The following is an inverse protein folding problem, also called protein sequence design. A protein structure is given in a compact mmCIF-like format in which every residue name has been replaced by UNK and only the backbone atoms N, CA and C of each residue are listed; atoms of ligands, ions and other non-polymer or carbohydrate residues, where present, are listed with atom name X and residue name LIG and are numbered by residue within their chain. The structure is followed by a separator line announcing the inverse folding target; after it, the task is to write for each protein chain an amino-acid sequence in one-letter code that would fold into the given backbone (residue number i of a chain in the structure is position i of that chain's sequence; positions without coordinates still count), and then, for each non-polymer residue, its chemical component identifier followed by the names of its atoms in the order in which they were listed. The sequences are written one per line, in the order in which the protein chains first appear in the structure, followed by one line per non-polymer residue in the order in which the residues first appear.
data_IF_236481158874
#
_entry.id   IF_236481158874
#
_cell.length_a   1.000
_cell.length_b   1.000
_cell.length_c   1.000
_cell.angle_alpha   90.00
_cell.angle_beta   90.00
_cell.angle_gamma   90.00
#
_symmetry.space_group_name_H-M   'P 1'
#
loop_
_entity.id
_entity.type
_entity.pdbx_description
1 polymer ?
#
# COMPACT_ATOMS: atom_id res chain seq x y z
N UNK A 1 -14.01 41.47 -5.98
CA UNK A 1 -14.04 40.05 -7.30
C UNK A 1 -12.88 40.19 -8.27
N UNK A 2 -11.91 39.76 -8.48
CA UNK A 2 -10.62 39.93 -9.30
C UNK A 2 -9.89 38.96 -8.99
N UNK A 3 -9.46 37.75 -8.37
CA UNK A 3 -8.47 37.49 -8.11
C UNK A 3 -8.32 35.75 -8.42
N UNK A 4 -9.02 35.47 -9.21
CA UNK A 4 -8.98 34.09 -9.08
C UNK A 4 -8.82 33.54 -10.85
N UNK A 5 -8.18 34.46 -11.50
CA UNK A 5 -7.92 34.32 -12.81
C UNK A 5 -6.64 34.31 -13.14
N UNK A 6 -5.38 34.07 -12.20
CA UNK A 6 -4.17 34.33 -12.47
C UNK A 6 -3.69 32.55 -12.00
N UNK A 7 -4.10 31.70 -11.56
CA UNK A 7 -3.75 30.37 -11.03
C UNK A 7 -3.96 29.22 -11.91
N UNK A 8 -4.94 29.56 -13.35
CA UNK A 8 -4.90 28.56 -14.11
C UNK A 8 -3.94 28.68 -15.46
N UNK A 9 -2.96 29.72 -15.26
CA UNK A 9 -2.24 29.98 -16.74
C UNK A 9 -0.90 30.02 -16.45
N UNK A 10 -0.38 29.01 -15.19
CA UNK A 10 0.94 28.54 -14.63
C UNK A 10 0.73 27.09 -14.75
N UNK A 11 -0.37 26.30 -15.16
CA UNK A 11 -0.11 24.85 -15.31
C UNK A 11 -0.28 24.35 -16.82
N UNK A 12 -0.02 25.12 -17.65
CA UNK A 12 0.14 25.24 -18.98
C UNK A 12 1.47 25.14 -20.10
N UNK A 13 2.72 25.19 -19.11
CA UNK A 13 3.88 24.94 -19.57
C UNK A 13 4.74 23.71 -18.88
N UNK A 14 4.01 22.89 -18.68
CA UNK A 14 4.76 21.58 -17.70
C UNK A 14 4.35 20.32 -19.15
N UNK A 15 5.59 20.25 -19.84
CA UNK A 15 5.91 19.55 -21.08
C UNK A 15 5.97 18.37 -20.30
N UNK A 16 5.21 17.54 -20.43
CA UNK A 16 4.81 16.31 -19.49
C UNK A 16 6.13 15.01 -20.70
N UNK A 17 6.12 15.18 -21.62
CA UNK A 17 6.95 13.86 -22.25
C UNK A 17 8.64 14.28 -21.71
N UNK A 18 9.14 15.93 -21.86
CA UNK A 18 9.90 16.24 -21.46
C UNK A 18 9.94 16.19 -19.95
N UNK A 19 9.71 16.24 -19.06
CA UNK A 19 9.53 16.38 -17.60
C UNK A 19 9.72 14.28 -17.29
N UNK A 20 9.04 13.90 -18.09
CA UNK A 20 9.02 12.34 -17.67
C UNK A 20 9.97 11.74 -18.35
N UNK A 21 11.01 12.35 -19.32
CA UNK A 21 12.11 12.18 -20.11
C UNK A 21 13.51 12.10 -19.15
N UNK A 22 13.14 13.09 -18.54
CA UNK A 22 13.65 13.55 -17.51
C UNK A 22 14.25 13.05 -16.26
N UNK A 23 12.97 12.64 -15.79
CA UNK A 23 12.77 11.25 -14.79
C UNK A 23 13.61 9.84 -15.09
N UNK A 24 13.79 9.87 -16.06
CA UNK A 24 13.40 8.08 -16.57
C UNK A 24 15.28 8.14 -16.29
N UNK A 25 15.77 8.69 -17.04
CA UNK A 25 17.30 8.81 -16.71
C UNK A 25 18.05 8.78 -15.57
N UNK A 26 17.63 9.91 -14.72
CA UNK A 26 17.80 9.80 -12.99
C UNK A 26 17.27 8.90 -12.18
N UNK A 27 15.98 8.25 -12.51
CA UNK A 27 15.91 6.98 -11.65
C UNK A 27 16.99 5.86 -12.34
N UNK A 28 17.39 5.68 -12.97
CA UNK A 28 18.13 4.60 -13.36
C UNK A 28 19.86 5.07 -13.13
N UNK A 29 20.13 6.34 -12.89
CA UNK A 29 21.63 6.76 -12.68
C UNK A 29 21.90 6.40 -11.39
N UNK A 30 20.64 7.09 -10.35
CA UNK A 30 20.47 7.38 -9.11
C UNK A 30 20.48 5.91 -8.72
N UNK A 31 19.88 5.22 -9.53
CA UNK A 31 19.74 3.56 -8.52
C UNK A 31 20.75 2.87 -8.73
N UNK A 32 22.57 2.73 -9.56
CA UNK A 32 23.45 2.33 -8.99
C UNK A 32 24.40 3.54 -8.05
N UNK A 33 25.42 3.14 -7.84
CA UNK A 33 25.75 2.01 -6.70
C UNK A 33 25.65 2.00 -5.30
N UNK A 34 24.99 3.40 -4.72
CA UNK A 34 24.61 3.36 -3.53
C UNK A 34 23.24 2.29 -2.75
N UNK A 35 22.68 1.82 -3.48
CA UNK A 35 21.54 0.65 -3.03
C UNK A 35 22.46 -0.47 -2.11
N UNK A 36 23.72 -0.42 -2.58
CA UNK A 36 24.37 -1.42 -1.86
C UNK A 36 24.69 -1.22 -0.26
N UNK A 37 24.68 0.06 -0.03
CA UNK A 37 24.70 1.23 1.56
C UNK A 37 23.76 0.58 2.01
N UNK A 38 22.31 0.68 1.63
CA UNK A 38 20.55 0.26 1.96
C UNK A 38 20.34 -1.01 2.49
N UNK A 39 21.12 -1.68 2.05
CA UNK A 39 20.80 -3.00 2.39
C UNK A 39 20.67 -3.24 4.23
N UNK A 40 21.24 -2.56 4.90
CA UNK A 40 21.04 -2.21 6.52
C UNK A 40 20.54 -2.01 7.03
N UNK A 41 18.81 -0.82 6.38
CA UNK A 41 18.41 -0.43 7.00
C UNK A 41 16.66 -1.48 6.69
N UNK A 42 17.14 -1.54 5.60
CA UNK A 42 15.65 -2.81 5.32
C UNK A 42 15.12 -3.73 6.56
N UNK A 43 13.79 -3.74 7.48
CA UNK A 43 13.85 -4.35 8.44
C UNK A 43 14.29 -3.85 9.84
N UNK A 44 13.63 -2.86 10.16
CA UNK A 44 14.10 -2.51 12.01
C UNK A 44 13.49 -4.13 12.23
N UNK A 45 14.79 -4.87 13.05
CA UNK A 45 14.45 -5.97 13.24
C UNK A 45 14.26 -6.47 14.56
N UNK A 46 13.39 -5.81 15.37
CA UNK A 46 12.50 -5.35 16.62
C UNK A 46 11.03 -5.69 15.24
N UNK A 47 10.97 -5.06 14.54
CA UNK A 47 9.33 -5.07 13.89
C UNK A 47 9.38 -6.46 13.20
N UNK A 48 10.59 -6.78 12.28
CA UNK A 48 10.72 -8.67 11.88
C UNK A 48 10.44 -9.65 13.60
N UNK A 49 10.92 -9.22 14.51
CA UNK A 49 11.51 -10.53 15.57
C UNK A 49 9.48 -10.09 16.33
N UNK A 50 8.99 -8.98 16.51
CA UNK A 50 7.39 -8.98 16.76
C UNK A 50 6.31 -9.62 15.60
N UNK A 51 6.40 -9.36 14.24
CA UNK A 51 5.87 -10.04 13.01
C UNK A 51 6.31 -12.04 13.54
N UNK A 52 7.35 -12.33 14.12
CA UNK A 52 8.10 -13.49 13.72
C UNK A 52 7.09 -13.79 15.17
N UNK A 53 7.20 -13.35 16.72
CA UNK A 53 6.51 -13.72 17.82
C UNK A 53 5.17 -13.72 17.69
N UNK A 54 4.65 -12.85 16.79
CA UNK A 54 2.93 -12.77 17.10
C UNK A 54 2.21 -13.81 15.84
N UNK A 55 2.98 -13.86 14.28
CA UNK A 55 2.74 -15.04 13.88
C UNK A 55 3.02 -16.55 14.06
N UNK A 56 4.25 -16.54 14.54
CA UNK A 56 4.63 -17.90 15.06
C UNK A 56 5.12 -18.27 16.13
N UNK A 57 4.62 -17.50 17.26
CA UNK A 57 4.46 -18.10 18.61
C UNK A 57 3.22 -17.70 19.32
N UNK A 58 2.17 -16.45 19.29
CA UNK A 58 1.25 -16.36 19.09
C UNK A 58 -0.04 -17.25 18.85
N UNK A 59 0.07 -17.28 17.37
CA UNK A 59 -1.03 -18.09 16.67
C UNK A 59 -1.22 -19.50 17.34
N UNK A 60 0.06 -20.42 17.32
CA UNK A 60 0.05 -21.73 17.58
C UNK A 60 -0.57 -21.99 19.25
N UNK A 61 -0.21 -20.18 20.35
CA UNK A 61 -0.40 -20.66 21.75
C UNK A 61 -1.84 -20.65 21.59
N UNK A 62 -2.61 -19.90 21.12
CA UNK A 62 -3.53 -19.49 20.92
C UNK A 62 -4.38 -20.76 20.08
N UNK A 63 -4.43 -21.26 19.37
CA UNK A 63 -5.00 -22.65 18.40
C UNK A 63 -5.17 -23.42 19.87
N UNK A 64 -3.71 -23.88 20.22
CA UNK A 64 -3.65 -24.69 21.35
C UNK A 64 -4.65 -24.79 22.85
N UNK A 65 -4.75 -22.92 22.80
CA UNK A 65 -5.62 -22.52 24.19
C UNK A 65 -7.61 -22.87 23.84
N UNK A 66 -7.49 -22.78 22.10
CA UNK A 66 -8.62 -23.05 21.68
C UNK A 66 -9.25 -24.35 21.84
N UNK A 67 -8.16 -25.47 21.62
CA UNK A 67 -8.62 -26.95 21.23
C UNK A 67 -8.55 -27.48 22.88
N UNK A 68 -7.55 -27.21 23.76
CA UNK A 68 -7.96 -27.58 25.12
C UNK A 68 -9.01 -26.93 25.85
N UNK A 69 -9.51 -25.64 25.48
CA UNK A 69 -11.08 -25.25 25.70
C UNK A 69 -12.32 -26.47 25.13
N UNK A 70 -11.90 -26.77 23.62
CA UNK A 70 -13.18 -27.47 23.15
C UNK A 70 -13.31 -29.13 24.02
N UNK A 71 -11.53 -29.17 24.09
CA UNK A 71 -11.89 -30.56 24.88
C UNK A 71 -12.36 -30.42 26.70
N UNK A 72 -12.08 -29.44 27.56
CA UNK A 72 -12.78 -29.40 28.36
C UNK A 72 -13.79 -29.12 28.57
N UNK A 73 -14.82 -28.32 27.75
CA UNK A 73 -16.20 -28.52 27.51
C UNK A 73 -16.57 -29.84 27.19
N UNK A 74 -16.19 -30.35 26.26
CA UNK A 74 -16.40 -31.75 26.11
C UNK A 74 -16.58 -32.82 26.90
N UNK A 75 -15.83 -32.66 28.20
CA UNK A 75 -15.12 -33.49 29.33
C UNK A 75 -16.19 -33.06 30.25
N UNK A 76 -16.53 -32.06 30.63
CA UNK A 76 -16.73 -31.30 31.84
C UNK A 76 -18.26 -30.96 31.85
N UNK A 77 -19.50 -31.43 31.32
CA UNK A 77 -20.29 -31.23 31.02
C UNK A 77 -21.44 -30.43 32.01
N UNK A 78 -21.56 -29.48 32.14
CA UNK A 78 -22.60 -28.69 33.48
C UNK A 78 -22.79 -27.18 33.43
N UNK A 79 -23.53 -26.71 34.12
CA UNK A 79 -23.55 -25.30 34.18
C UNK A 79 -22.90 -24.57 34.15
N UNK A 80 -21.81 -24.82 34.71
CA UNK A 80 -19.88 -23.82 34.89
C UNK A 80 -19.94 -23.78 33.25
N UNK A 81 -19.82 -24.40 32.26
CA UNK A 81 -19.84 -24.30 31.01
C UNK A 81 -20.02 -23.13 30.65
N UNK A 82 -21.01 -22.66 30.69
CA UNK A 82 -21.74 -21.56 30.09
C UNK A 82 -21.11 -20.24 30.44
N UNK A 83 -20.42 -20.22 31.61
CA UNK A 83 -19.94 -19.06 31.92
C UNK A 83 -18.48 -18.83 31.97
N UNK A 84 -17.42 -19.78 31.68
CA UNK A 84 -16.25 -20.24 31.12
C UNK A 84 -16.25 -20.15 29.41
N UNK A 85 -17.56 -20.64 28.65
CA UNK A 85 -17.74 -20.48 27.50
C UNK A 85 -17.59 -18.87 27.31
N UNK A 86 -17.98 -18.38 27.99
CA UNK A 86 -18.84 -16.65 27.71
C UNK A 86 -17.68 -15.79 28.08
N UNK A 87 -16.48 -16.10 29.04
CA UNK A 87 -15.30 -15.63 29.31
C UNK A 87 -14.22 -15.95 28.13
N UNK A 88 -14.49 -17.15 27.98
CA UNK A 88 -13.71 -17.22 26.67
C UNK A 88 -13.90 -16.46 25.35
N UNK A 89 -15.52 -16.92 24.89
CA UNK A 89 -15.65 -15.96 23.93
C UNK A 89 -15.43 -14.49 24.28
N UNK A 90 -15.33 -13.92 25.30
CA UNK A 90 -15.35 -12.78 25.35
C UNK A 90 -13.46 -12.45 25.11
N UNK A 91 -12.47 -13.25 25.36
CA UNK A 91 -11.09 -13.06 25.55
C UNK A 91 -10.92 -12.98 23.51
N UNK A 92 -11.60 -14.25 23.18
CA UNK A 92 -11.20 -14.21 21.55
C UNK A 92 -11.95 -12.77 20.92
N UNK A 93 -13.01 -12.18 21.26
CA UNK A 93 -13.50 -11.18 20.67
C UNK A 93 -12.53 -9.97 21.29
N UNK A 94 -11.89 -9.79 22.33
CA UNK A 94 -10.95 -9.05 23.01
C UNK A 94 -9.82 -9.10 22.17
N UNK A 95 -9.40 -10.25 21.30
CA UNK A 95 -8.13 -10.58 20.82
C UNK A 95 -8.27 -10.46 19.30
N UNK A 96 -9.09 -10.89 18.77
CA UNK A 96 -9.53 -11.11 17.21
C UNK A 96 -9.93 -10.07 16.68
N UNK A 97 -10.76 -9.00 17.35
CA UNK A 97 -11.19 -7.79 17.08
C UNK A 97 -9.78 -6.29 16.55
N UNK A 98 -8.60 -6.08 17.85
CA UNK A 98 -7.75 -5.93 17.37
C UNK A 98 -6.69 -6.80 16.18
N UNK A 99 -6.84 -7.34 16.35
CA UNK A 99 -6.18 -8.41 15.41
C UNK A 99 -6.20 -7.98 14.16
N UNK A 100 -7.72 -8.56 13.90
CA UNK A 100 -7.95 -8.35 12.51
C UNK A 100 -7.88 -6.77 12.02
N UNK A 101 -8.49 -5.57 12.66
CA UNK A 101 -8.15 -4.42 12.33
C UNK A 101 -6.92 -3.97 12.40
N UNK A 102 -5.82 -4.45 12.95
CA UNK A 102 -4.62 -4.39 13.21
C UNK A 102 -3.93 -5.29 11.44
N UNK A 103 -4.26 -6.03 11.57
CA UNK A 103 -3.85 -6.56 9.73
C UNK A 103 -4.60 -6.10 8.78
N UNK A 104 -5.54 -5.64 8.87
CA UNK A 104 -6.35 -5.08 7.70
C UNK A 104 -6.07 -3.21 7.94
N UNK A 105 -5.78 -2.57 8.45
CA UNK A 105 -5.77 -1.51 8.51
C UNK A 105 -4.41 -0.83 7.33
N UNK A 106 -4.69 0.13 6.50
CA UNK A 106 -3.69 0.60 6.13
C UNK A 106 -2.24 1.43 6.89
N UNK A 107 -2.81 1.63 7.96
CA UNK A 107 -1.99 2.21 8.85
C UNK A 107 -0.33 1.30 9.15
N UNK A 108 -0.59 0.19 9.22
CA UNK A 108 0.84 -1.17 8.98
C UNK A 108 1.48 -0.78 7.67
N UNK A 109 0.35 -0.07 6.42
CA UNK A 109 1.29 -0.22 4.73
C UNK A 109 2.15 1.01 5.08
N UNK A 110 1.66 2.16 5.93
CA UNK A 110 2.49 3.25 6.40
C UNK A 110 3.71 2.99 7.08
N UNK A 111 3.17 2.27 7.93
CA UNK A 111 4.68 1.88 8.97
C UNK A 111 5.71 1.08 8.69
N UNK A 112 5.67 0.18 7.56
CA UNK A 112 6.06 -0.93 7.12
C UNK A 112 6.43 -0.38 5.31
N UNK A 113 6.65 0.79 5.25
CA UNK A 113 6.91 1.00 3.57
C UNK A 113 7.79 2.10 3.55
N UNK A 114 9.03 2.16 3.52
CA UNK A 114 10.04 3.10 3.50
C UNK A 114 10.00 4.35 2.98
N UNK A 115 10.78 5.56 2.94
CA UNK A 115 10.69 6.76 1.85
C UNK A 115 10.75 6.18 0.76
N UNK A 116 11.31 5.10 0.51
CA UNK A 116 12.17 5.13 -0.51
C UNK A 116 10.93 3.79 -1.32
N UNK A 117 10.40 3.00 -0.85
CA UNK A 117 9.34 2.28 -1.41
C UNK A 117 7.74 3.20 -1.21
N UNK A 118 7.80 4.32 -0.99
CA UNK A 118 7.00 5.41 -1.34
C UNK A 118 7.40 6.04 -2.14
N UNK A 119 8.46 6.37 -3.17
CA UNK A 119 8.79 7.22 -4.15
C UNK A 119 8.79 6.03 -5.05
N UNK A 120 9.44 4.56 -5.14
CA UNK A 120 8.97 3.36 -5.84
C UNK A 120 7.71 3.34 -6.36
N UNK A 121 6.58 3.37 -5.11
CA UNK A 121 5.25 3.14 -5.74
C UNK A 121 4.80 4.50 -6.62
N UNK A 122 4.68 5.18 -6.47
CA UNK A 122 4.35 6.30 -7.18
C UNK A 122 5.00 6.11 -8.73
N UNK A 123 6.37 5.76 -8.85
CA UNK A 123 7.10 5.81 -9.98
C UNK A 123 6.93 4.48 -11.12
N UNK A 124 6.54 3.22 -10.26
CA UNK A 124 5.50 2.34 -11.12
C UNK A 124 4.41 3.05 -11.18
N UNK A 125 3.38 3.75 -10.32
CA UNK A 125 2.20 4.27 -10.90
C UNK A 125 2.36 5.23 -12.45
N UNK A 126 3.43 6.51 -12.50
CA UNK A 126 3.88 7.06 -13.47
C UNK A 126 4.38 6.16 -14.83
N UNK A 127 4.83 4.74 -14.23
CA UNK A 127 5.67 4.52 -15.32
C UNK A 127 4.48 3.54 -16.17
N UNK A 128 3.57 2.92 -15.71
CA UNK A 128 2.37 2.12 -16.15
C UNK A 128 1.51 2.63 -16.13
N UNK A 129 0.89 3.50 -15.25
CA UNK A 129 -0.39 4.52 -15.60
C UNK A 129 -1.65 4.08 -15.76
N UNK A 130 -1.17 3.29 -14.22
CA UNK A 130 -3.02 2.17 -14.17
C UNK A 130 -3.78 3.14 -13.74
N UNK A 131 -5.41 3.02 -14.84
CA UNK A 131 -6.52 3.35 -14.30
C UNK A 131 -7.25 2.86 -13.73
N UNK A 132 -8.68 3.13 -13.00
CA UNK A 132 -9.97 2.78 -12.62
C UNK A 132 -10.12 1.33 -11.79
N UNK A 133 -9.03 0.27 -13.30
CA UNK A 133 -9.51 -1.14 -13.21
C UNK A 133 -8.93 -1.64 -12.00
N UNK A 134 -9.16 -2.65 -11.18
CA UNK A 134 -8.54 -3.68 -10.20
C UNK A 134 -7.45 -4.14 -11.32
N UNK A 135 -7.51 -4.75 -11.80
CA UNK A 135 -6.69 -5.61 -13.24
C UNK A 135 -5.44 -4.28 -13.42
N UNK A 136 -5.07 -3.44 -13.85
CA UNK A 136 -4.13 -2.70 -13.87
C UNK A 136 -3.67 -2.12 -13.01
N UNK A 137 -4.30 -2.10 -11.55
CA UNK A 137 -3.70 -1.99 -10.08
C UNK A 137 -2.88 -3.49 -9.82
N UNK A 138 -3.12 -4.25 -10.47
CA UNK A 138 -2.26 -5.71 -10.38
C UNK A 138 -1.03 -5.56 -10.88
N UNK A 139 -0.91 -5.18 -11.96
CA UNK A 139 0.00 -4.56 -12.61
C UNK A 139 1.48 -4.35 -11.46
N UNK A 140 0.79 -2.89 -10.94
CA UNK A 140 1.71 -2.08 -10.16
C UNK A 140 2.13 -2.81 -8.95
N UNK A 141 0.91 -4.07 -8.29
CA UNK A 141 1.01 -4.59 -6.96
C UNK A 141 2.46 -5.95 -7.35
N UNK A 142 2.54 -6.64 -8.45
CA UNK A 142 3.69 -7.80 -9.02
C UNK A 142 5.08 -6.69 -9.09
N UNK A 143 4.80 -5.54 -9.37
CA UNK A 143 5.90 -4.71 -10.13
C UNK A 143 6.89 -4.54 -8.44
N UNK A 144 5.60 -3.81 -7.62
CA UNK A 144 5.92 -2.82 -6.42
C UNK A 144 6.44 -4.57 -5.19
N UNK A 145 5.80 -5.60 -5.15
CA UNK A 145 6.34 -7.24 -4.56
C UNK A 145 7.73 -7.50 -5.30
N UNK A 146 7.55 -7.39 -6.61
CA UNK A 146 8.95 -7.75 -6.85
C UNK A 146 10.32 -6.89 -6.14
N UNK A 147 10.24 -5.46 -5.92
CA UNK A 147 10.72 -4.28 -5.39
C UNK A 147 10.87 -4.45 -4.02
N UNK A 148 9.64 -5.17 -3.48
CA UNK A 148 10.24 -5.30 -1.62
C UNK A 148 10.86 -6.55 -1.87
N UNK A 149 10.85 -7.89 -2.29
CA UNK A 149 11.13 -9.39 -2.39
C UNK A 149 12.96 -8.68 -2.76
N UNK A 150 12.92 -7.90 -3.76
CA UNK A 150 14.60 -7.85 -3.89
C UNK A 150 15.42 -6.96 -2.85
N UNK A 151 14.81 -5.68 -2.06
CA UNK A 151 14.87 -5.36 -0.85
C UNK A 151 14.74 -6.09 0.35
N UNK A 152 14.68 -7.23 0.61
CA UNK A 152 14.37 -7.89 1.41
C UNK A 152 13.25 -7.61 2.68
N UNK A 153 12.17 -7.00 1.94
CA UNK A 153 11.14 -6.72 2.79
C UNK A 153 9.80 -8.15 2.46
N UNK A 154 9.47 -8.15 4.00
CA UNK A 154 8.45 -8.99 3.83
C UNK A 154 6.77 -8.49 3.68
N UNK A 155 6.84 -7.05 3.33
CA UNK A 155 5.87 -6.59 2.95
C UNK A 155 5.06 -7.11 1.18
N UNK A 156 4.11 -7.70 1.23
CA UNK A 156 3.38 -7.95 -0.17
C UNK A 156 1.98 -7.61 -0.31
N UNK A 157 1.95 -7.01 -1.19
CA UNK A 157 0.26 -6.63 -1.86
C UNK A 157 -0.51 -8.27 -2.06
N UNK A 158 -1.53 -8.56 -2.00
CA UNK A 158 -1.67 -9.79 -2.06
C UNK A 158 -2.78 -9.36 -3.82
N UNK A 159 -3.40 -8.01 -3.76
CA UNK A 159 -4.13 -7.94 -5.16
C UNK A 159 -4.05 -6.29 -5.42
N UNK A 160 -4.54 -5.59 -6.45
CA UNK A 160 -4.61 -4.46 -6.98
C UNK A 160 -5.34 -3.72 -6.63
N UNK A 161 -6.62 -4.35 -5.67
CA UNK A 161 -7.27 -3.35 -4.75
C UNK A 161 -6.42 -3.30 -3.38
N UNK A 162 -5.52 -3.71 -2.90
CA UNK A 162 -4.71 -3.38 -2.21
C UNK A 162 -3.63 -1.71 -2.40
N UNK A 163 -2.98 -2.00 -3.82
CA UNK A 163 -2.09 -1.18 -4.09
C UNK A 163 -2.92 0.21 -4.29
N UNK A 164 -4.65 0.10 -4.73
CA UNK A 164 -5.21 1.16 -5.20
C UNK A 164 -5.68 2.03 -3.93
N UNK A 165 -6.35 0.94 -2.72
CA UNK A 165 -6.22 1.52 -1.20
C UNK A 165 -5.32 1.91 -0.74
N UNK A 166 -4.09 2.11 -1.08
CA UNK A 166 -3.12 2.39 -0.45
C UNK A 166 -2.56 3.85 -1.41
N UNK A 167 -2.94 3.90 -2.46
CA UNK A 167 -3.05 4.79 -3.23
C UNK A 167 -3.51 5.81 -2.82
N UNK A 168 -4.99 5.64 -2.30
CA UNK A 168 -5.83 6.41 -1.77
C UNK A 168 -5.80 7.07 -0.05
N UNK A 169 -5.37 5.97 0.73
CA UNK A 169 -4.65 6.58 1.86
C UNK A 169 -3.81 7.41 1.79
N UNK A 170 -2.30 7.42 1.15
CA UNK A 170 -1.55 8.43 1.22
C UNK A 170 -1.88 9.67 0.16
N UNK A 171 -2.59 9.65 -0.79
CA UNK A 171 -3.19 10.41 -1.36
C UNK A 171 -4.19 11.10 -0.03
N UNK A 172 -4.85 11.08 0.43
CA UNK A 172 -5.68 11.79 1.70
C UNK A 172 -4.58 12.23 2.78
N UNK A 173 -3.71 11.60 3.31
CA UNK A 173 -3.05 12.21 3.82
C UNK A 173 -2.12 13.18 3.55
N UNK A 174 -1.94 13.14 2.12
CA UNK A 174 -0.57 13.93 1.59
C UNK A 174 -1.89 15.60 1.71
N UNK A 175 -2.88 15.74 1.44
CA UNK A 175 -3.81 16.51 1.44
C UNK A 175 -3.81 17.17 2.85
N UNK A 176 -4.07 16.35 3.36
CA UNK A 176 -4.12 16.49 5.19
C UNK A 176 -2.94 17.04 5.87
N UNK A 177 -1.69 16.80 5.21
CA UNK A 177 -0.77 17.26 5.87
C UNK A 177 0.03 18.89 4.90
N UNK A 178 -1.00 19.00 3.83
CA UNK A 178 -0.75 20.44 3.60
C UNK A 178 -2.08 20.96 3.96
N UNK A 179 -2.99 20.91 4.48
CA UNK A 179 -3.38 21.40 5.12
C UNK A 179 -3.26 21.64 6.52
N UNK A 180 -2.88 20.71 7.03
CA UNK A 180 -1.55 21.36 8.35
C UNK A 180 -0.66 21.90 8.54
N UNK A 181 -0.27 22.51 7.67
CA UNK A 181 1.38 23.59 7.20
C UNK A 181 2.40 22.32 7.85
N UNK A 182 2.45 21.61 7.84
CA UNK A 182 3.62 20.83 8.34
C UNK A 182 4.78 20.57 7.13
N UNK A 183 6.06 21.71 7.44
CA UNK A 183 7.38 21.94 7.13
C UNK A 183 7.67 20.16 7.46
N UNK A 184 7.70 19.81 6.06
CA UNK A 184 8.81 19.18 5.40
C UNK A 184 10.29 19.22 4.73
N UNK A 185 10.80 19.22 5.98
CA UNK A 185 12.26 19.92 5.23
C UNK A 185 13.44 19.05 5.23
N UNK A 186 13.25 18.26 3.71
CA UNK A 186 14.02 16.92 3.18
C UNK A 186 13.81 17.34 1.83
N UNK A 187 15.02 17.68 0.96
CA UNK A 187 15.17 16.93 -0.55
C UNK A 187 14.31 16.28 -0.70
N UNK A 188 14.51 15.11 -0.13
CA UNK A 188 14.15 13.46 -0.58
C UNK A 188 11.98 13.81 -0.52
N UNK A 189 11.87 14.55 0.59
CA UNK A 189 10.30 14.80 0.79
C UNK A 189 9.94 15.67 -0.54
N UNK A 190 10.54 16.63 -0.99
CA UNK A 190 9.77 17.35 -1.80
C UNK A 190 9.88 16.43 -3.24
N UNK A 191 11.13 15.61 -3.69
CA UNK A 191 10.85 14.58 -4.67
C UNK A 191 9.47 13.57 -4.52
N UNK A 192 9.93 13.15 -3.75
CA UNK A 192 8.12 12.58 -2.89
C UNK A 192 7.60 12.59 -3.57
N UNK A 193 6.70 14.54 -3.19
CA UNK A 193 5.76 15.29 -3.68
C UNK A 193 6.05 15.31 -4.86
N UNK A 194 6.96 15.66 -5.41
CA UNK A 194 6.78 15.59 -7.20
C UNK A 194 6.05 14.48 -7.97
N UNK A 195 7.24 13.63 -7.58
CA UNK A 195 6.33 12.19 -8.23
C UNK A 195 5.48 12.03 -7.43
N UNK A 196 4.30 12.60 -6.29
CA UNK A 196 3.00 11.48 -5.88
C UNK A 196 2.16 12.87 -6.80
N UNK A 197 2.39 14.19 -7.30
CA UNK A 197 2.05 14.85 -7.52
C UNK A 197 1.74 14.43 -9.54
N UNK A 198 2.54 13.94 -10.31
CA UNK A 198 2.64 13.85 -11.63
C UNK A 198 2.14 12.18 -11.46
N UNK A 199 2.19 11.58 -10.52
CA UNK A 199 1.07 9.95 -10.76
C UNK A 199 -0.28 10.17 -10.33
N UNK A 200 -0.30 11.31 -9.25
CA UNK A 200 -1.76 11.72 -9.49
C UNK A 200 -2.24 12.21 -10.69
N UNK A 201 -1.83 13.11 -11.33
CA UNK A 201 -2.13 13.19 -12.88
C UNK A 201 -1.95 12.73 -13.89
N UNK A 202 -1.05 11.35 -13.50
CA UNK A 202 -1.38 10.34 -14.81
C UNK A 202 -2.86 9.50 -14.31
N UNK A 203 -3.23 9.28 -13.05
CA UNK A 203 -4.28 8.65 -12.50
C UNK A 203 -5.60 9.07 -13.26
N UNK A 204 -6.07 10.61 -13.02
CA UNK A 204 -6.39 11.54 -13.80
C UNK A 204 -6.98 11.51 -15.29
N UNK A 205 -5.51 11.30 -15.60
CA UNK A 205 -5.65 11.54 -17.34
C UNK A 205 -5.27 10.01 -18.28
N UNK A 206 -5.25 9.30 -17.00
CA UNK A 206 -5.27 7.32 -17.51
C UNK A 206 -6.64 7.35 -17.90
N UNK A 207 -6.74 7.74 -19.81
CA UNK A 207 -8.26 7.24 -20.14
C UNK A 207 -7.87 5.32 -20.75
N UNK A 208 -9.21 5.17 -20.79
CA UNK A 208 -9.58 3.76 -21.22
C UNK A 208 -9.05 3.08 -22.38
N UNK A 209 -9.13 4.29 -23.21
CA UNK A 209 -8.02 4.14 -24.66
C UNK A 209 -6.93 3.92 -24.55
N UNK A 210 -5.85 4.40 -23.67
CA UNK A 210 -4.22 3.84 -23.43
C UNK A 210 -4.00 2.28 -22.94
N UNK A 211 -4.93 1.83 -22.32
CA UNK A 211 -5.17 0.18 -21.70
C UNK A 211 -5.53 -0.87 -22.56
N UNK A 212 -6.75 -0.25 -23.39
CA UNK A 212 -7.31 -1.01 -24.06
C UNK A 212 -6.44 -1.92 -25.42
N UNK A 213 -5.71 -0.61 -25.87
CA UNK A 213 -4.58 -0.66 -26.81
C UNK A 213 -3.03 -1.33 -26.12
N UNK A 214 -3.05 -0.89 -25.10
CA UNK A 214 -1.57 -1.85 -24.60
C UNK A 214 -2.12 -3.25 -23.84
N UNK A 215 -2.83 -3.28 -23.56
CA UNK A 215 -3.49 -4.33 -22.74
C UNK A 215 -4.58 -5.27 -23.12
N UNK A 216 -5.17 -5.69 -24.22
CA UNK A 216 -6.15 -5.56 -24.72
C UNK A 216 -7.29 -6.72 -24.13
N UNK A 217 -6.22 -7.81 -23.25
CA UNK A 217 -6.55 -8.79 -22.67
C UNK A 217 -7.38 -8.57 -20.75
N UNK A 218 -7.02 -7.17 -20.70
CA UNK A 218 -6.91 -6.40 -19.36
C UNK A 218 -8.19 -5.82 -19.53
N UNK A 219 -8.23 -5.00 -20.80
CA UNK A 219 -9.53 -4.13 -21.27
C UNK A 219 -11.01 -4.40 -20.55
N UNK A 220 -11.71 -3.28 -19.87
CA UNK A 220 -12.51 -4.02 -19.45
C UNK A 220 -13.22 -3.76 -20.85
N UNK A 221 -13.29 -4.53 -22.05
CA UNK A 221 -14.01 -4.83 -23.16
C UNK A 221 -15.65 -4.49 -22.79
N UNK A 222 -16.01 -3.13 -23.18
CA UNK A 222 -17.58 -2.74 -23.09
C UNK A 222 -17.80 -4.67 -23.61
N UNK A 223 -18.98 -4.79 -22.42
CA UNK A 223 -19.38 -5.82 -22.89
C UNK A 223 -20.44 -5.46 -24.00
N UNK A 224 -20.50 -5.92 -25.03
CA UNK A 224 -21.45 -6.33 -26.10
C UNK A 224 -22.05 -7.09 -25.65
N UNK A 225 -23.20 -6.81 -25.26
CA UNK A 225 -24.51 -7.44 -25.02
C UNK A 225 -24.86 -7.85 -26.81
N UNK A 226 -24.59 -9.40 -26.67
CA UNK A 226 -25.32 -9.85 -27.90
C UNK A 226 -26.30 -9.47 -28.03
N UNK A 227 -27.11 -9.29 -29.18
CA UNK A 227 -28.39 -9.11 -29.87
C UNK A 227 -28.45 -10.38 -30.46
#
# INVERSE_FOLDING_TARGET
MHEVSTLEQHTSDINMDKDIAAVDPLVAERAGPEISGLRKYATNPFTLGLWKILLNGFYPVYLVLNIAWIVYVAKYGGDGIIIATACFDSLNVMFYIPLTNFITTPQIDDFCITLDGKIEFYAQIIRYRPNNSLKSWDVVCVHMNTFFSENGTMFRFVNGYHCLRLYHHWRRQAEQNRANRQPVDSERSDYLEKVRKTAAKIISESEESYWESRYPDLGVGSSSTPE
#
